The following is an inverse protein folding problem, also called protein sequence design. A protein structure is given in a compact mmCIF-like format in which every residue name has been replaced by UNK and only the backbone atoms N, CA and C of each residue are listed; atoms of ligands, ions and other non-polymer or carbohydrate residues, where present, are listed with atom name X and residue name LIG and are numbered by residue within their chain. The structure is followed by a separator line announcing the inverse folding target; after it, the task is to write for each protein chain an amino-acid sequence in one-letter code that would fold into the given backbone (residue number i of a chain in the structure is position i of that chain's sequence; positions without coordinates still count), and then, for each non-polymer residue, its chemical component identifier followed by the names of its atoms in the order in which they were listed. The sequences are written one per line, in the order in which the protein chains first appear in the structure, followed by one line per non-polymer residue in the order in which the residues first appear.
data_IF_652298107659
#
_entry.id   IF_652298107659
#
_cell.length_a   1.000
_cell.length_b   1.000
_cell.length_c   1.000
_cell.angle_alpha   90.00
_cell.angle_beta   90.00
_cell.angle_gamma   90.00
#
_symmetry.space_group_name_H-M   'P 1'
#
loop_
_entity.id
_entity.type
_entity.pdbx_description
1 polymer ?
#
# COMPACT_ATOMS: atom_id res chain seq x y z
N UNK A 1 3.65 2.77 15.11
CA UNK A 1 3.44 1.83 13.76
C UNK A 1 4.06 3.06 12.86
N UNK A 2 4.81 2.57 12.05
CA UNK A 2 5.73 3.03 10.97
C UNK A 2 4.41 2.87 10.21
N UNK A 3 3.92 4.17 9.13
CA UNK A 3 3.12 4.43 7.74
C UNK A 3 3.80 4.34 6.66
N UNK A 4 3.41 3.87 5.50
CA UNK A 4 4.13 3.47 4.26
C UNK A 4 3.07 3.83 3.41
N UNK A 5 3.54 4.54 2.16
CA UNK A 5 2.60 4.29 0.50
C UNK A 5 3.20 3.63 -0.12
N UNK A 6 1.86 2.62 -0.25
CA UNK A 6 2.21 1.57 -1.44
C UNK A 6 1.50 2.14 -3.19
N UNK A 7 2.63 2.36 -3.98
CA UNK A 7 1.84 2.75 -5.23
C UNK A 7 2.52 2.10 -6.08
N UNK A 8 1.60 1.53 -6.94
CA UNK A 8 1.52 0.78 -8.11
C UNK A 8 0.57 1.20 -9.81
N UNK A 9 1.41 0.45 -10.61
CA UNK A 9 0.73 0.58 -11.58
C UNK A 9 0.88 -0.60 -12.34
N UNK A 10 -0.28 -1.22 -12.92
CA UNK A 10 -0.64 -2.72 -13.24
C UNK A 10 -0.38 -2.69 -14.92
N UNK A 11 0.58 -2.52 -15.32
CA UNK A 11 1.40 -2.73 -17.12
C UNK A 11 -0.02 -4.27 -17.37
N UNK A 12 -0.15 -5.41 -16.82
CA UNK A 12 -0.73 -6.50 -17.59
C UNK A 12 -2.01 -7.07 -16.39
N UNK A 13 -2.71 -7.65 -17.16
CA UNK A 13 -3.65 -8.45 -16.48
C UNK A 13 -2.83 -9.26 -15.10
N UNK A 14 -3.47 -9.08 -14.42
CA UNK A 14 -2.68 -9.71 -13.13
C UNK A 14 -3.56 -10.33 -12.31
N UNK A 15 -3.35 -11.93 -11.96
CA UNK A 15 -4.14 -13.01 -10.99
C UNK A 15 -3.63 -12.22 -9.82
N UNK A 16 -2.48 -12.19 -9.80
CA UNK A 16 -1.85 -11.96 -8.37
C UNK A 16 -2.80 -10.96 -7.74
N UNK A 17 -2.78 -9.65 -8.69
CA UNK A 17 -3.09 -8.18 -8.20
C UNK A 17 -4.74 -8.95 -6.97
N UNK A 18 -5.43 -9.90 -7.28
CA UNK A 18 -6.81 -9.68 -6.48
C UNK A 18 -5.76 -10.92 -5.31
N UNK A 19 -5.03 -10.93 -4.64
CA UNK A 19 -4.06 -12.01 -3.55
C UNK A 19 -3.66 -10.15 -2.62
N UNK A 20 -3.63 -8.53 -3.30
CA UNK A 20 -2.66 -8.17 -2.33
C UNK A 20 -3.46 -7.66 -1.58
N UNK A 21 -5.31 -7.35 -1.25
CA UNK A 21 -5.24 -7.09 0.19
C UNK A 21 -5.27 -8.15 1.03
N UNK A 22 -5.26 -9.18 0.98
CA UNK A 22 -4.77 -10.51 1.62
C UNK A 22 -3.34 -10.48 2.31
N UNK A 23 -2.54 -9.93 1.36
CA UNK A 23 -0.98 -10.31 1.68
C UNK A 23 -0.65 -8.56 2.39
N UNK A 24 -1.55 -7.57 2.24
CA UNK A 24 -0.86 -6.35 2.89
C UNK A 24 -1.88 -7.02 4.61
N UNK A 25 -2.99 -7.26 4.78
CA UNK A 25 -3.30 -7.76 5.96
C UNK A 25 -2.04 -8.47 7.06
N UNK A 26 -1.57 -9.49 6.15
CA UNK A 26 -0.55 -10.34 6.91
C UNK A 26 0.75 -9.38 7.23
N UNK A 27 0.87 -8.60 6.73
CA UNK A 27 2.27 -7.41 6.76
C UNK A 27 1.51 -6.20 8.03
N UNK A 28 0.59 -5.92 7.76
CA UNK A 28 0.37 -4.16 7.76
C UNK A 28 -1.62 -4.18 8.03
N UNK A 29 -1.97 -2.92 9.00
CA UNK A 29 -3.47 -2.26 8.56
C UNK A 29 -3.44 -1.69 7.51
N UNK A 30 -3.93 -2.10 6.17
CA UNK A 30 -4.04 -1.79 5.12
C UNK A 30 -5.32 -0.89 5.12
N UNK A 31 -5.44 0.94 4.49
CA UNK A 31 -5.87 1.53 4.16
C UNK A 31 -6.03 1.80 2.51
N UNK A 32 -7.15 1.24 2.11
CA UNK A 32 -7.39 1.78 0.44
C UNK A 32 -7.67 3.01 0.31
N UNK A 33 -7.06 3.81 -0.66
CA UNK A 33 -7.44 5.54 -0.83
C UNK A 33 -7.67 5.33 -2.15
N UNK A 34 -7.13 4.68 -3.48
CA UNK A 34 -8.02 4.88 -4.37
C UNK A 34 -6.68 3.89 -5.22
N UNK A 35 -7.09 3.72 -6.71
CA UNK A 35 -6.70 2.61 -7.48
C UNK A 35 -5.41 3.19 -7.07
N UNK A 36 -4.79 2.05 -7.55
CA UNK A 36 -2.98 2.21 -7.12
C UNK A 36 -2.18 2.31 -5.90
N UNK A 37 -3.17 2.97 -4.67
CA UNK A 37 -2.74 3.68 -3.84
C UNK A 37 -3.39 2.96 -2.44
N UNK A 38 -2.50 2.79 -1.61
CA UNK A 38 -3.07 2.09 -0.17
C UNK A 38 -1.57 2.92 0.70
N UNK A 39 -2.22 3.00 1.92
CA UNK A 39 -1.94 3.39 3.51
C UNK A 39 -1.64 2.35 4.10
N UNK A 40 -0.62 2.18 4.49
CA UNK A 40 0.08 0.51 5.20
C UNK A 40 0.54 1.71 6.60
N UNK A 41 -0.24 0.43 7.53
CA UNK A 41 0.53 0.75 8.93
C UNK A 41 1.31 -0.09 9.42
N UNK A 42 2.52 -0.13 9.61
CA UNK A 42 3.05 -1.54 10.32
C UNK A 42 4.45 -1.23 11.27
N UNK A 43 4.55 -2.39 11.63
CA UNK A 43 5.54 -2.52 13.14
C UNK A 43 6.69 -3.28 12.07
N UNK A 44 6.83 -3.81 10.83
CA UNK A 44 7.41 -3.82 10.29
C UNK A 44 8.49 -3.03 9.26
N UNK A 45 9.88 -3.39 8.83
CA UNK A 45 10.33 -2.42 7.89
C UNK A 45 9.98 -2.36 6.52
N UNK A 46 10.23 -1.61 6.17
CA UNK A 46 10.43 -1.58 4.61
C UNK A 46 10.52 -2.21 3.50
N UNK A 47 11.87 -3.08 3.84
CA UNK A 47 12.15 -4.25 3.19
C UNK A 47 11.47 -5.19 3.61
N UNK A 48 11.49 -5.79 4.54
CA UNK A 48 10.13 -7.04 5.26
C UNK A 48 8.99 -6.66 4.22
N UNK A 49 8.37 -5.64 4.29
CA UNK A 49 6.60 -5.24 3.39
C UNK A 49 6.84 -5.81 2.05
N UNK A 50 7.84 -4.73 1.37
CA UNK A 50 8.19 -5.13 0.01
C UNK A 50 8.65 -6.80 -0.08
N UNK A 51 9.56 -7.61 0.27
CA UNK A 51 9.59 -9.41 -0.06
C UNK A 51 8.23 -9.38 0.07
N UNK A 52 7.02 -8.91 1.37
CA UNK A 52 6.19 -10.29 1.47
C UNK A 52 5.12 -10.14 0.07
N UNK A 53 5.04 -8.74 0.13
CA UNK A 53 3.75 -7.76 -1.05
C UNK A 53 4.44 -8.49 -2.59
N UNK A 54 5.83 -8.61 -3.30
CA UNK A 54 5.85 -8.62 -4.65
C UNK A 54 5.56 -9.52 -5.21
N UNK A 55 5.05 -10.66 -4.65
CA UNK A 55 4.57 -11.52 -4.99
C UNK A 55 3.66 -11.65 -5.66
N UNK A 56 2.74 -10.01 -5.14
CA UNK A 56 1.14 -9.97 -5.38
C UNK A 56 1.36 -9.40 -7.36
N UNK A 57 2.54 -9.06 -7.12
CA UNK A 57 2.63 -8.68 -8.72
C UNK A 57 3.50 -9.41 -10.22
N UNK A 58 3.13 -9.28 -10.86
CA UNK A 58 3.96 -9.41 -12.14
C UNK A 58 5.22 -8.99 -12.51
N UNK A 59 6.27 -9.28 -13.61
CA UNK A 59 7.27 -8.70 -14.02
C UNK A 59 7.35 -7.35 -14.66
N UNK A 60 5.86 -7.71 -15.22
CA UNK A 60 5.70 -6.49 -15.93
C UNK A 60 4.85 -5.07 -15.42
N UNK A 61 4.65 -5.49 -13.67
CA UNK A 61 3.92 -3.96 -13.16
C UNK A 61 5.14 -3.46 -12.18
N UNK A 62 4.88 -2.20 -12.15
CA UNK A 62 5.61 -1.51 -11.44
C UNK A 62 4.98 -1.08 -9.63
N UNK A 63 5.78 -1.31 -8.60
CA UNK A 63 5.31 -0.68 -7.59
C UNK A 63 6.42 0.08 -6.28
N UNK A 64 6.00 0.70 -5.71
CA UNK A 64 7.24 1.91 -5.28
C UNK A 64 6.37 1.48 -3.56
N UNK A 65 7.38 1.25 -2.65
CA UNK A 65 6.58 1.81 -1.39
C UNK A 65 7.71 2.80 -0.43
N UNK A 66 7.33 3.11 0.12
CA UNK A 66 8.11 4.37 0.99
C UNK A 66 7.52 4.82 2.27
N UNK A 67 8.42 5.20 3.31
CA UNK A 67 7.98 5.38 4.46
C UNK A 67 7.83 7.09 4.01
N UNK A 68 6.27 7.57 5.43
CA UNK A 68 6.17 8.91 5.03
C UNK A 68 6.05 8.99 6.78
N UNK A 69 6.92 9.96 7.05
CA UNK A 69 6.94 10.77 8.41
C UNK A 69 6.14 12.51 8.47
N UNK A 70 5.45 12.68 7.50
CA UNK A 70 4.25 13.30 7.68
C UNK A 70 2.77 13.20 7.44
N UNK A 71 1.74 13.90 7.81
CA UNK A 71 0.42 13.45 7.53
C UNK A 71 0.88 13.89 5.97
N UNK A 72 -0.23 12.83 4.79
CA UNK A 72 -0.18 13.77 3.16
C UNK A 72 -1.28 14.61 3.17
N UNK A 73 -1.05 15.47 2.14
CA UNK A 73 -1.56 16.91 2.10
C UNK A 73 -2.55 16.38 1.19
N UNK A 74 -4.27 16.81 1.02
CA UNK A 74 -4.56 16.40 -0.62
C UNK A 74 -6.12 16.46 -0.31
N UNK A 75 -6.93 15.98 -1.37
CA UNK A 75 -8.13 15.83 -1.58
C UNK A 75 -8.54 14.42 -1.33
N UNK A 76 -9.38 14.44 -0.19
CA UNK A 76 -10.12 12.88 0.03
C UNK A 76 -11.53 13.19 0.70
N UNK A 77 -12.88 12.22 0.22
CA UNK A 77 -13.52 11.85 1.40
C UNK A 77 -13.23 12.43 2.86
N UNK A 78 -14.14 12.52 3.19
CA UNK A 78 -14.17 13.26 4.71
C UNK A 78 -13.32 11.96 5.58
N UNK A 79 -14.09 10.88 5.35
CA UNK A 79 -14.08 9.92 6.16
C UNK A 79 -12.26 9.19 5.52
N UNK A 80 -12.27 9.23 4.60
CA UNK A 80 -10.79 8.77 3.97
C UNK A 80 -9.69 9.11 4.92
N UNK A 81 -9.81 10.85 4.46
CA UNK A 81 -8.64 11.91 5.58
C UNK A 81 -8.90 11.33 6.58
N UNK A 82 -9.56 11.06 7.65
CA UNK A 82 -9.83 10.81 8.77
C UNK A 82 -8.95 9.90 9.04
N UNK A 83 -9.20 8.67 8.71
CA UNK A 83 -8.40 7.53 8.65
C UNK A 83 -6.73 7.64 8.29
N UNK A 84 -6.75 8.11 7.42
CA UNK A 84 -5.27 8.87 7.17
C UNK A 84 -4.45 9.53 7.93
N UNK A 85 -4.84 10.42 8.19
CA UNK A 85 -4.69 11.23 9.86
C UNK A 85 -4.40 10.28 11.43
N UNK A 86 -5.51 9.66 11.13
CA UNK A 86 -5.00 8.85 12.59
C UNK A 86 -4.56 7.45 12.59
#
# INVERSE_FOLDING_TARGET
MAKYILSYNLNSISYGYEKLPSKLNLVSKPLYIYKGLWLLKSDLDQNSICENIKSAFNSNDDFLIFEINQSPLGTLSAQKYDEVLN
#
